data_IF_156257708755
#
_entry.id   IF_156257708755
#
_cell.length_a   1.000
_cell.length_b   1.000
_cell.length_c   1.000
_cell.angle_alpha   90.00
_cell.angle_beta   90.00
_cell.angle_gamma   90.00
#
_symmetry.space_group_name_H-M   'P 1'
#
loop_
_entity.id
_entity.type
_entity.pdbx_description
1 polymer ?
#
# COMPACT_ATOMS: atom_id res chain seq x y z
N UNK A 1 -13.26 26.50 -24.86
CA UNK A 1 -13.47 27.38 -24.29
C UNK A 1 -15.08 27.08 -23.21
N UNK A 2 -14.95 26.99 -21.90
CA UNK A 2 -16.19 26.53 -21.28
C UNK A 2 -17.51 27.30 -21.90
N UNK A 3 -18.41 26.72 -22.40
CA UNK A 3 -19.92 27.26 -22.65
C UNK A 3 -20.78 27.39 -21.70
N UNK A 4 -20.16 27.64 -20.61
CA UNK A 4 -20.90 27.96 -19.28
C UNK A 4 -22.64 27.52 -19.21
N UNK A 5 -23.16 26.42 -19.87
CA UNK A 5 -24.20 25.56 -19.30
C UNK A 5 -24.41 24.82 -18.68
N UNK A 6 -24.62 24.71 -17.51
CA UNK A 6 -24.40 24.03 -16.35
C UNK A 6 -25.43 23.79 -15.68
N UNK A 7 -26.50 24.46 -15.37
CA UNK A 7 -28.37 24.73 -14.76
C UNK A 7 -29.04 24.31 -15.98
N UNK A 8 -30.05 23.43 -15.15
CA UNK A 8 -31.54 23.38 -16.18
C UNK A 8 -31.89 24.55 -16.75
N UNK A 9 -31.87 25.50 -15.90
CA UNK A 9 -32.04 26.93 -16.37
C UNK A 9 -32.00 27.63 -17.54
N UNK A 10 -30.76 26.88 -17.91
CA UNK A 10 -29.75 27.30 -19.11
C UNK A 10 -30.35 26.87 -20.46
N UNK A 11 -31.02 25.78 -20.37
CA UNK A 11 -31.95 24.86 -21.60
C UNK A 11 -33.33 24.86 -21.56
N UNK A 12 -33.88 26.26 -20.25
CA UNK A 12 -35.40 26.06 -20.46
C UNK A 12 -35.98 27.61 -20.53
N UNK A 13 -37.01 27.84 -20.48
CA UNK A 13 -37.75 29.44 -21.29
C UNK A 13 -38.02 29.76 -19.26
N UNK A 14 -38.18 30.87 -19.38
CA UNK A 14 -39.46 31.55 -18.57
C UNK A 14 -40.23 30.87 -17.91
N UNK A 15 -40.88 29.93 -18.85
CA UNK A 15 -41.70 29.19 -17.90
C UNK A 15 -41.61 27.93 -17.76
N UNK A 16 -40.08 27.58 -17.50
CA UNK A 16 -39.50 26.36 -17.27
C UNK A 16 -40.28 25.38 -17.37
N UNK A 17 -40.33 25.37 -19.61
CA UNK A 17 -40.25 24.71 -20.13
C UNK A 17 -38.52 24.22 -20.94
N UNK A 18 -38.69 22.62 -21.92
CA UNK A 18 -37.25 22.88 -22.44
C UNK A 18 -37.37 24.18 -23.86
N UNK A 19 -36.42 24.39 -24.09
CA UNK A 19 -36.45 25.07 -25.59
C UNK A 19 -36.23 24.60 -26.34
N UNK A 20 -37.01 25.06 -27.80
CA UNK A 20 -37.04 24.36 -28.77
C UNK A 20 -35.14 24.17 -29.07
N UNK A 21 -34.86 23.39 -30.44
CA UNK A 21 -33.57 23.35 -30.96
C UNK A 21 -33.40 25.01 -31.73
N UNK A 22 -34.57 25.56 -32.04
CA UNK A 22 -34.07 27.03 -32.90
C UNK A 22 -33.82 28.04 -31.38
N UNK A 23 -34.98 27.97 -30.59
CA UNK A 23 -34.92 29.13 -29.45
C UNK A 23 -33.44 28.78 -28.78
N UNK A 24 -33.09 27.63 -28.65
CA UNK A 24 -31.62 27.39 -28.35
C UNK A 24 -30.66 27.96 -28.92
N UNK A 25 -30.48 27.67 -29.87
CA UNK A 25 -29.60 28.47 -30.95
C UNK A 25 -29.59 29.64 -31.03
N UNK A 26 -31.01 30.51 -31.04
CA UNK A 26 -30.77 31.83 -30.64
C UNK A 26 -30.43 32.61 -29.60
N UNK A 27 -30.51 31.88 -28.55
CA UNK A 27 -30.25 32.19 -27.08
C UNK A 27 -28.54 31.92 -26.55
N UNK A 28 -27.86 31.06 -28.01
CA UNK A 28 -26.58 30.59 -27.08
C UNK A 28 -25.47 31.33 -28.63
N UNK A 29 -24.49 31.38 -28.35
CA UNK A 29 -23.84 32.24 -29.48
C UNK A 29 -23.03 31.11 -29.88
N UNK A 30 -22.95 29.97 -29.95
CA UNK A 30 -22.15 28.22 -29.92
C UNK A 30 -22.63 27.46 -31.11
N UNK A 31 -22.11 27.00 -31.94
CA UNK A 31 -22.80 26.05 -32.60
C UNK A 31 -22.84 24.40 -32.40
N UNK A 32 -24.16 24.06 -31.98
CA UNK A 32 -24.41 22.90 -31.34
C UNK A 32 -25.33 22.10 -32.53
N UNK A 33 -24.83 20.79 -32.66
CA UNK A 33 -26.03 19.71 -33.56
C UNK A 33 -27.12 19.06 -32.85
N UNK A 34 -27.98 19.36 -33.95
CA UNK A 34 -28.85 18.65 -33.20
C UNK A 34 -29.58 17.38 -31.89
N UNK A 35 -28.15 16.36 -32.47
CA UNK A 35 -27.67 15.56 -31.51
C UNK A 35 -27.38 15.52 -30.29
N UNK A 36 -26.26 16.69 -30.66
CA UNK A 36 -26.09 16.73 -28.84
C UNK A 36 -27.21 17.58 -27.99
N UNK A 37 -28.15 18.57 -28.58
CA UNK A 37 -29.11 18.84 -28.33
C UNK A 37 -30.09 17.75 -27.39
N UNK A 38 -30.22 17.26 -28.43
CA UNK A 38 -31.51 15.84 -28.18
C UNK A 38 -30.82 15.20 -26.97
N UNK A 39 -29.85 14.71 -27.24
CA UNK A 39 -28.79 13.86 -26.19
C UNK A 39 -29.31 14.23 -24.73
N UNK A 40 -29.36 15.50 -24.54
CA UNK A 40 -29.31 16.73 -23.28
C UNK A 40 -30.63 16.69 -22.41
N UNK A 41 -31.31 17.36 -23.43
CA UNK A 41 -32.55 17.14 -23.53
C UNK A 41 -33.11 16.12 -22.83
N UNK A 42 -33.38 14.84 -24.03
CA UNK A 42 -34.14 13.54 -23.37
C UNK A 42 -33.41 12.96 -22.32
N UNK A 43 -32.17 13.22 -21.57
CA UNK A 43 -31.44 12.84 -20.20
C UNK A 43 -32.18 13.91 -18.95
N UNK A 44 -32.84 14.66 -19.55
CA UNK A 44 -33.57 15.42 -18.47
C UNK A 44 -34.89 14.43 -17.89
N UNK A 45 -35.31 13.98 -16.83
CA UNK A 45 -36.31 13.14 -16.27
C UNK A 45 -37.64 13.68 -16.49
N UNK A 46 -38.36 13.45 -17.04
CA UNK A 46 -40.09 14.31 -17.00
C UNK A 46 -40.67 14.90 -15.62
N UNK A 47 -40.33 13.79 -14.52
CA UNK A 47 -40.30 14.13 -13.01
C UNK A 47 -40.02 15.57 -12.53
N UNK A 48 -38.54 15.82 -12.81
CA UNK A 48 -37.49 16.96 -13.20
C UNK A 48 -38.39 18.14 -13.41
N UNK A 49 -38.92 18.13 -14.98
CA UNK A 49 -39.41 19.07 -15.54
C UNK A 49 -40.28 19.51 -15.36
N UNK A 50 -42.01 18.42 -14.24
CA UNK A 50 -42.65 19.18 -14.11
C UNK A 50 -42.49 19.68 -12.72
N UNK A 51 -41.54 19.59 -11.84
CA UNK A 51 -41.27 19.97 -10.34
C UNK A 51 -40.73 21.75 -10.82
N UNK A 52 -40.03 21.41 -11.76
CA UNK A 52 -39.31 22.86 -12.76
C UNK A 52 -40.33 23.78 -12.55
N UNK A 53 -41.30 23.28 -13.72
CA UNK A 53 -42.74 24.35 -14.09
C UNK A 53 -43.54 24.90 -13.14
N UNK A 54 -43.97 23.64 -11.77
CA UNK A 54 -44.66 24.68 -10.64
C UNK A 54 -43.70 25.41 -10.05
N UNK A 55 -42.21 25.26 -9.91
CA UNK A 55 -41.29 25.98 -9.34
C UNK A 55 -41.26 27.67 -9.94
N UNK A 56 -41.12 27.54 -11.38
CA UNK A 56 -40.91 28.68 -12.22
C UNK A 56 -42.21 29.52 -11.96
N UNK A 57 -43.44 28.99 -11.81
CA UNK A 57 -45.15 29.68 -12.03
C UNK A 57 -44.87 30.42 -10.19
N UNK A 58 -43.92 29.96 -9.11
CA UNK A 58 -44.27 30.58 -7.88
C UNK A 58 -42.88 31.03 -7.72
N UNK A 59 -41.39 30.99 -7.82
CA UNK A 59 -40.40 31.48 -7.84
C UNK A 59 -39.09 31.91 -9.09
N UNK A 60 -38.32 32.96 -9.14
CA UNK A 60 -37.53 33.19 -10.27
C UNK A 60 -36.42 31.87 -9.65
N UNK A 61 -35.93 30.99 -10.77
CA UNK A 61 -34.54 30.28 -10.15
C UNK A 61 -33.17 30.93 -10.29
N UNK A 62 -32.76 31.04 -8.62
CA UNK A 62 -31.70 31.59 -8.12
C UNK A 62 -30.81 30.14 -8.84
N UNK A 63 -29.63 30.56 -9.74
CA UNK A 63 -28.43 30.32 -9.70
C UNK A 63 -27.27 30.03 -8.79
N UNK A 64 -27.53 28.77 -7.93
CA UNK A 64 -26.79 28.76 -6.80
C UNK A 64 -25.78 28.17 -7.50
N UNK A 65 -24.47 29.20 -7.33
CA UNK A 65 -22.85 28.44 -7.45
C UNK A 65 -22.36 27.53 -6.17
N UNK A 66 -22.50 26.60 -6.26
CA UNK A 66 -22.15 25.67 -5.27
C UNK A 66 -20.63 25.86 -5.13
N UNK A 67 -19.96 25.74 -4.42
CA UNK A 67 -18.85 25.97 -4.00
C UNK A 67 -18.31 24.54 -2.89
N UNK A 68 -18.31 23.59 -3.57
CA UNK A 68 -17.51 22.20 -3.04
C UNK A 68 -16.24 22.30 -2.04
N UNK A 69 -16.76 22.63 -1.35
CA UNK A 69 -15.29 23.07 0.17
C UNK A 69 -14.84 21.82 1.05
N UNK A 70 -13.46 21.95 0.89
CA UNK A 70 -12.83 20.57 1.58
C UNK A 70 -11.89 21.87 2.60
N UNK A 71 -12.42 21.21 4.10
CA UNK A 71 -11.97 22.32 5.29
C UNK A 71 -12.28 23.68 4.76
N UNK A 72 -13.28 23.79 3.95
CA UNK A 72 -13.76 25.63 3.80
C UNK A 72 -12.62 26.07 3.07
N UNK A 73 -11.72 25.61 2.00
CA UNK A 73 -10.97 25.38 0.85
C UNK A 73 -11.61 24.89 -0.15
N UNK A 74 -12.42 25.49 -1.20
CA UNK A 74 -12.97 25.53 -2.22
C UNK A 74 -12.10 24.44 -3.39
N UNK A 75 -12.57 23.20 -3.62
CA UNK A 75 -12.04 22.18 -4.66
C UNK A 75 -11.41 22.28 -5.82
N UNK A 76 -11.71 23.70 -6.15
CA UNK A 76 -11.54 24.26 -8.01
C UNK A 76 -10.49 25.41 -7.34
N UNK A 77 -10.02 25.65 -6.03
CA UNK A 77 -9.11 26.63 -5.80
C UNK A 77 -7.46 26.06 -6.09
N UNK A 78 -6.82 26.49 -6.10
CA UNK A 78 -5.12 25.98 -6.38
C UNK A 78 -4.65 25.84 -5.00
N UNK A 79 -5.41 26.26 -4.22
CA UNK A 79 -5.19 25.18 -2.45
C UNK A 79 -5.69 24.38 -2.51
N UNK A 80 -6.40 23.83 -3.14
CA UNK A 80 -7.31 22.44 -2.28
C UNK A 80 -5.97 21.27 -3.43
N UNK A 81 -4.82 21.09 -3.48
CA UNK A 81 -4.12 20.38 -3.60
C UNK A 81 -4.56 18.88 -3.21
N UNK A 82 -4.16 17.65 -3.94
CA UNK A 82 -4.24 16.57 -3.44
C UNK A 82 -3.76 15.82 -2.13
N UNK A 83 -2.57 16.79 -1.81
CA UNK A 83 -2.14 16.47 -0.80
C UNK A 83 -3.02 16.78 0.77
N UNK A 84 -3.86 18.30 0.33
CA UNK A 84 -4.57 18.90 1.35
C UNK A 84 -5.92 18.03 1.20
N UNK A 85 -6.70 17.45 0.24
CA UNK A 85 -7.64 16.57 0.11
C UNK A 85 -7.38 14.68 0.49
N UNK A 86 -6.73 14.64 0.30
CA UNK A 86 -5.83 13.21 1.39
C UNK A 86 -5.40 13.60 2.49
N UNK A 87 -4.57 14.55 3.00
CA UNK A 87 -4.66 14.87 4.26
C UNK A 87 -6.07 14.81 4.98
N UNK A 88 -6.86 15.69 4.29
CA UNK A 88 -8.21 15.60 5.28
C UNK A 88 -9.07 14.04 5.44
N UNK A 89 -9.00 13.37 4.23
CA UNK A 89 -9.30 12.37 4.53
C UNK A 89 -9.08 11.21 5.01
N UNK A 90 -7.58 11.09 5.28
CA UNK A 90 -7.02 10.67 6.27
C UNK A 90 -7.78 11.02 7.78
N UNK A 91 -7.52 12.39 8.20
CA UNK A 91 -7.69 12.57 9.45
C UNK A 91 -8.72 12.20 9.86
N UNK A 92 -9.98 11.93 8.69
CA UNK A 92 -11.51 11.32 9.12
C UNK A 92 -11.59 9.93 9.30
N UNK A 93 -10.76 8.84 8.39
CA UNK A 93 -10.80 7.95 8.46
C UNK A 93 -9.43 7.47 9.01
N UNK A 94 -9.08 7.49 10.34
CA UNK A 94 -7.98 6.81 11.23
C UNK A 94 -8.41 5.26 10.93
N UNK A 95 -8.06 4.40 10.02
CA UNK A 95 -7.99 2.88 10.28
C UNK A 95 -6.36 2.55 10.50
N UNK A 96 -6.66 2.27 11.76
CA UNK A 96 -4.92 1.60 11.96
C UNK A 96 -5.22 -0.07 11.65
N UNK A 97 -3.57 -0.42 10.85
CA UNK A 97 -3.67 -1.31 9.87
C UNK A 97 -3.68 -2.42 10.53
N UNK A 98 -4.30 -3.55 10.61
CA UNK A 98 -5.10 -4.76 11.00
C UNK A 98 -3.97 -5.67 11.85
N UNK A 99 -2.60 -5.71 10.90
CA UNK A 99 -1.28 -5.83 11.73
C UNK A 99 -1.00 -5.41 12.80
N UNK A 100 -1.33 -3.88 12.90
CA UNK A 100 -1.02 -3.36 14.40
C UNK A 100 -1.88 -4.18 15.43
N UNK A 101 -3.08 -4.26 15.52
CA UNK A 101 -3.89 -5.25 16.36
C UNK A 101 -3.73 -6.53 16.11
N UNK A 102 -3.05 -7.11 15.11
CA UNK A 102 -2.77 -8.69 15.25
C UNK A 102 -2.05 -9.01 16.32
N UNK A 103 -0.06 -8.18 15.66
CA UNK A 103 0.86 -8.27 16.46
C UNK A 103 1.06 -8.05 17.89
N UNK A 104 -0.15 -6.69 18.22
CA UNK A 104 0.17 -6.48 19.48
C UNK A 104 -0.56 -7.33 20.45
N UNK A 105 -1.62 -8.28 19.88
CA UNK A 105 -1.62 -9.69 20.83
C UNK A 105 -0.67 -10.42 20.76
N UNK A 106 0.44 -10.49 20.23
CA UNK A 106 1.82 -11.43 20.27
C UNK A 106 2.88 -10.82 20.89
N UNK A 107 2.78 -9.23 20.73
CA UNK A 107 4.00 -8.68 21.09
C UNK A 107 3.70 -7.28 21.80
N UNK A 108 4.52 -7.17 22.81
CA UNK A 108 4.76 -6.54 23.73
C UNK A 108 5.50 -4.97 23.11
N UNK A 109 5.23 -3.42 23.51
CA UNK A 109 6.22 -2.99 23.02
C UNK A 109 6.86 -2.51 21.81
N UNK A 110 5.96 -2.46 20.58
CA UNK A 110 6.29 -2.44 19.40
C UNK A 110 6.53 -1.14 18.79
N UNK A 111 7.60 -0.51 18.57
CA UNK A 111 7.72 0.40 17.62
C UNK A 111 7.55 0.18 16.24
N UNK A 112 6.16 0.49 16.07
CA UNK A 112 5.41 0.29 14.81
C UNK A 112 6.52 1.14 13.64
N UNK A 113 6.86 2.44 13.35
CA UNK A 113 7.20 3.57 12.59
C UNK A 113 8.51 2.72 11.87
N UNK A 114 9.26 2.45 13.42
CA UNK A 114 10.73 1.99 12.58
C UNK A 114 10.41 0.81 12.56
N UNK A 115 9.77 -0.77 12.94
CA UNK A 115 9.74 -1.80 12.10
C UNK A 115 9.33 -1.57 10.60
N UNK A 116 8.10 -0.16 9.84
CA UNK A 116 7.51 -0.24 9.02
C UNK A 116 8.64 0.37 7.93
N UNK A 117 9.23 1.31 8.36
CA UNK A 117 10.47 1.92 7.65
C UNK A 117 11.80 1.24 7.47
N UNK A 118 11.99 -0.23 8.42
CA UNK A 118 13.27 -0.92 8.05
C UNK A 118 13.28 -1.26 6.39
N UNK A 119 13.12 -1.34 5.63
CA UNK A 119 13.41 -1.95 4.82
C UNK A 119 13.87 -0.24 3.77
N UNK A 120 13.14 0.47 4.23
CA UNK A 120 14.01 1.52 3.56
C UNK A 120 15.41 2.06 4.19
N UNK A 121 15.66 1.62 4.88
CA UNK A 121 17.12 1.88 5.48
C UNK A 121 18.42 1.03 4.18
N UNK A 122 17.83 0.02 3.74
CA UNK A 122 18.55 -0.66 3.09
C UNK A 122 18.66 -0.37 1.97
N UNK A 123 19.51 -0.71 0.42
CA UNK A 123 19.39 -0.63 -0.79
C UNK A 123 19.09 -2.28 -1.36
N UNK A 124 17.55 -2.49 -0.77
CA UNK A 124 17.08 -3.92 -1.11
C UNK A 124 16.09 -3.34 -2.54
N UNK A 125 16.09 -4.57 -3.31
CA UNK A 125 14.90 -4.74 -4.10
C UNK A 125 13.40 -4.19 -3.48
N UNK A 126 12.33 -4.32 -4.70
CA UNK A 126 10.83 -4.06 -4.09
C UNK A 126 10.32 -4.90 -3.55
N UNK A 127 10.48 -6.63 -4.11
CA UNK A 127 9.79 -7.72 -3.60
C UNK A 127 10.30 -8.14 -2.35
N UNK A 128 11.78 -7.51 -1.76
CA UNK A 128 11.84 -8.19 -0.68
C UNK A 128 11.19 -7.21 0.54
N UNK A 129 10.67 -5.77 -0.17
CA UNK A 129 10.01 -4.60 0.50
C UNK A 129 8.98 -5.47 1.08
N UNK A 130 8.12 -5.67 -0.24
CA UNK A 130 6.59 -5.99 -0.21
C UNK A 130 6.59 -7.22 0.32
N UNK A 131 7.31 -8.05 0.36
CA UNK A 131 6.74 -9.66 1.84
C UNK A 131 7.18 -9.04 2.86
N UNK A 132 8.07 -7.98 3.39
CA UNK A 132 8.57 -7.70 4.90
C UNK A 132 6.81 -6.99 4.99
N UNK A 133 6.44 -6.24 4.08
CA UNK A 133 5.30 -5.03 4.11
C UNK A 133 4.22 -6.03 4.41
N UNK A 134 4.14 -7.72 3.84
CA UNK A 134 2.90 -8.32 3.88
C UNK A 134 2.42 -8.76 5.20
N UNK A 135 4.18 -9.43 5.47
CA UNK A 135 4.29 -9.93 6.71
C UNK A 135 3.79 -9.23 8.11
N UNK A 136 4.09 -7.90 7.70
CA UNK A 136 3.82 -6.72 9.09
C UNK A 136 2.48 -6.66 9.29
N UNK A 137 1.86 -6.51 7.94
CA UNK A 137 0.08 -6.05 7.69
C UNK A 137 -0.36 -7.46 7.92
N UNK A 138 0.16 -8.62 8.10
CA UNK A 138 -0.78 -9.63 8.38
C UNK A 138 -1.81 -9.62 7.01
N UNK A 139 -1.39 -9.72 5.91
CA UNK A 139 -2.01 -10.41 4.36
C UNK A 139 -0.56 -11.52 4.32
N UNK A 140 0.42 -12.05 4.10
CA UNK A 140 1.10 -12.60 3.43
C UNK A 140 0.18 -13.98 2.75
N UNK A 141 0.46 -14.05 1.95
CA UNK A 141 -0.57 -15.34 1.40
C UNK A 141 -0.04 -16.88 2.04
N UNK A 142 -0.53 -16.87 3.12
CA UNK A 142 -0.19 -19.00 3.76
C UNK A 142 -1.47 -19.18 3.56
N UNK A 143 -0.93 -20.62 3.07
CA UNK A 143 -1.84 -21.90 2.95
C UNK A 143 -3.25 -21.55 3.75
N UNK A 144 -2.72 -21.43 5.40
CA UNK A 144 -4.35 -21.07 5.79
C UNK A 144 -5.16 -19.79 5.28
N UNK A 145 -4.61 -18.82 4.87
CA UNK A 145 -5.00 -17.61 4.87
C UNK A 145 -5.49 -17.96 3.58
N UNK A 146 -5.12 -18.47 2.24
CA UNK A 146 -5.81 -18.47 1.20
C UNK A 146 -7.03 -19.73 1.12
N UNK A 147 -6.75 -20.53 2.52
CA UNK A 147 -7.91 -22.08 2.30
C UNK A 147 -9.33 -20.99 2.80
N UNK A 148 -9.04 -20.03 2.78
CA UNK A 148 -10.69 -19.20 3.34
C UNK A 148 -11.47 -18.81 2.03
N UNK A 149 -10.66 -18.58 0.98
CA UNK A 149 -11.31 -17.87 -0.37
C UNK A 149 -10.53 -19.04 -1.07
N UNK A 150 -10.45 -20.32 -1.69
CA UNK A 150 -9.97 -21.28 -2.32
C UNK A 150 -10.00 -22.94 -1.58
N UNK A 151 -10.41 -23.90 -2.33
CA UNK A 151 -10.41 -25.05 -1.39
C UNK A 151 -8.89 -25.98 -1.63
N UNK A 152 -7.93 -25.35 -1.08
CA UNK A 152 -6.98 -25.78 -0.81
C UNK A 152 -6.66 -26.30 0.80
N UNK A 153 -5.48 -27.63 0.90
CA UNK A 153 -4.82 -27.84 2.41
C UNK A 153 -4.77 -26.53 3.44
N UNK A 154 -4.35 -26.95 4.66
CA UNK A 154 -3.81 -25.56 4.88
C UNK A 154 -2.58 -25.95 5.46
N UNK A 155 -1.93 -27.22 5.42
CA UNK A 155 -0.80 -27.66 5.78
C UNK A 155 0.73 -26.66 4.80
N UNK A 156 2.05 -26.97 6.12
CA UNK A 156 2.50 -25.87 5.33
C UNK A 156 3.48 -26.51 4.41
N UNK A 157 3.80 -25.28 3.28
CA UNK A 157 4.52 -26.32 2.10
C UNK A 157 5.76 -26.86 2.64
N UNK A 158 6.57 -26.56 3.76
CA UNK A 158 7.55 -27.22 3.95
C UNK A 158 7.90 -28.35 5.03
N UNK A 159 7.05 -28.31 6.00
CA UNK A 159 7.12 -29.78 6.62
C UNK A 159 5.83 -30.71 6.18
N UNK A 160 4.83 -29.91 5.67
CA UNK A 160 3.40 -30.95 5.45
C UNK A 160 2.86 -31.13 6.83
N UNK A 161 3.02 -30.87 8.00
CA UNK A 161 2.63 -31.51 9.26
C UNK A 161 1.81 -30.75 10.04
N UNK A 162 2.24 -29.53 10.03
CA UNK A 162 1.15 -28.17 10.72
C UNK A 162 0.85 -27.41 9.96
N UNK A 163 -0.54 -26.90 10.82
CA UNK A 163 -0.88 -25.73 9.19
C UNK A 163 -0.24 -24.22 9.04
N UNK A 164 -0.22 -23.71 7.69
CA UNK A 164 0.71 -23.02 7.28
C UNK A 164 -0.01 -21.58 8.00
N UNK A 165 0.79 -20.80 8.72
CA UNK A 165 0.60 -19.61 9.18
C UNK A 165 1.88 -18.38 9.10
N UNK A 166 1.71 -17.49 9.36
CA UNK A 166 2.98 -16.69 9.22
C UNK A 166 3.99 -16.97 9.88
N UNK A 167 3.68 -17.24 11.24
CA UNK A 167 4.16 -17.45 12.56
C UNK A 167 4.68 -18.53 12.28
N UNK A 168 4.51 -20.18 11.77
CA UNK A 168 4.73 -21.14 11.70
C UNK A 168 5.79 -20.80 10.37
N UNK A 169 5.08 -20.50 8.97
CA UNK A 169 5.99 -20.30 8.05
C UNK A 169 7.21 -20.07 7.89
N UNK A 170 7.45 -18.52 8.25
CA UNK A 170 8.61 -17.89 9.09
C UNK A 170 9.53 -17.92 9.79
N UNK A 171 9.36 -19.00 10.86
CA UNK A 171 9.93 -18.98 12.64
C UNK A 171 9.79 -20.24 13.05
N UNK A 172 8.44 -21.10 12.66
CA UNK A 172 8.00 -22.11 13.76
C UNK A 172 8.23 -23.52 13.26
N UNK A 173 8.22 -23.41 11.89
CA UNK A 173 8.41 -24.68 10.83
C UNK A 173 10.02 -25.08 11.19
N UNK A 174 10.28 -26.77 11.59
CA UNK A 174 10.77 -27.12 11.70
C UNK A 174 12.22 -26.75 10.54
N UNK A 175 12.27 -27.04 9.28
CA UNK A 175 13.04 -26.38 8.23
C UNK A 175 13.48 -24.57 8.57
N UNK A 176 12.53 -23.88 8.96
CA UNK A 176 12.68 -22.36 8.93
C UNK A 176 13.48 -22.05 10.26
N UNK A 177 13.55 -22.82 11.22
CA UNK A 177 14.20 -23.14 12.47
C UNK A 177 15.42 -23.11 12.04
N UNK A 178 15.73 -24.46 11.45
CA UNK A 178 17.18 -25.00 11.23
C UNK A 178 17.60 -24.30 10.31
N UNK A 179 17.34 -22.90 9.04
CA UNK A 179 17.83 -22.25 8.69
C UNK A 179 17.80 -21.20 9.06
N UNK A 180 17.32 -20.80 9.96
CA UNK A 180 18.19 -19.92 11.18
C UNK A 180 19.01 -19.55 12.11
N UNK A 181 18.72 -21.07 12.76
CA UNK A 181 19.68 -21.58 13.62
C UNK A 181 21.18 -21.71 12.71
N UNK A 182 20.95 -21.78 11.68
CA UNK A 182 22.38 -21.83 10.73
C UNK A 182 22.67 -20.51 10.56
N UNK A 183 21.90 -19.43 10.71
CA UNK A 183 22.59 -17.95 10.25
C UNK A 183 22.64 -17.52 11.81
N UNK A 184 22.49 -18.10 12.62
CA UNK A 184 22.63 -18.04 14.19
C UNK A 184 24.53 -18.32 14.29
N UNK A 185 24.19 -19.40 13.92
CA UNK A 185 25.74 -20.46 13.72
C UNK A 185 26.81 -19.24 13.06
N UNK A 186 26.44 -19.03 11.57
CA UNK A 186 27.08 -18.26 10.64
C UNK A 186 27.40 -17.10 11.17
N UNK A 187 26.76 -16.07 12.18
CA UNK A 187 27.22 -15.02 12.86
C UNK A 187 28.27 -15.16 14.12
N UNK A 188 28.27 -16.36 14.91
CA UNK A 188 28.98 -16.60 15.94
C UNK A 188 30.43 -17.19 15.29
N UNK A 189 30.83 -18.00 14.53
CA UNK A 189 31.77 -18.19 13.49
C UNK A 189 32.37 -17.62 12.86
N UNK A 190 31.72 -16.27 12.32
CA UNK A 190 32.46 -15.41 11.00
C UNK A 190 32.37 -14.24 11.90
N UNK A 191 32.16 -13.49 12.95
CA UNK A 191 32.39 -12.57 13.82
C UNK A 191 32.23 -12.76 15.44
N UNK A 192 32.49 -12.21 16.06
CA UNK A 192 32.70 -12.23 17.36
C UNK A 192 31.77 -12.23 18.32
N UNK A 193 30.15 -11.41 17.38
CA UNK A 193 29.07 -11.69 17.93
C UNK A 193 28.47 -12.92 18.08
N UNK A 194 27.41 -12.89 19.17
CA UNK A 194 26.54 -14.26 19.31
C UNK A 194 25.06 -13.51 19.57
N UNK A 195 24.18 -13.75 18.04
CA UNK A 195 22.60 -13.19 18.00
C UNK A 195 21.88 -14.84 18.50
N UNK A 196 20.85 -14.49 18.69
CA UNK A 196 19.60 -14.73 19.12
C UNK A 196 18.11 -14.43 18.28
N UNK A 197 17.91 -15.41 17.03
CA UNK A 197 16.68 -14.72 16.45
C UNK A 197 15.60 -15.52 17.31
N UNK A 198 14.87 -14.39 17.76
CA UNK A 198 13.38 -14.91 18.18
C UNK A 198 12.35 -14.28 16.72
N UNK A 199 10.97 -15.06 17.15
CA UNK A 199 9.77 -14.30 16.39
C UNK A 199 9.51 -13.30 15.98
N UNK A 200 9.68 -12.52 17.52
CA UNK A 200 9.24 -10.90 17.29
C UNK A 200 10.48 -10.42 16.32
N UNK A 201 12.20 -11.15 16.37
CA UNK A 201 13.03 -9.82 15.69
C UNK A 201 12.71 -10.54 14.14
N UNK A 202 12.12 -11.35 13.82
CA UNK A 202 11.76 -12.15 12.65
C UNK A 202 10.74 -11.60 12.10
N UNK A 203 9.35 -11.06 12.84
CA UNK A 203 8.64 -10.67 12.69
C UNK A 203 8.61 -8.84 12.15
N UNK A 204 8.96 -8.30 13.00
CA UNK A 204 9.22 -7.21 12.82
C UNK A 204 10.86 -6.52 12.94
N UNK A 205 11.32 -6.16 13.69
CA UNK A 205 12.75 -5.67 13.24
C UNK A 205 13.91 -6.55 14.68
N UNK A 206 14.77 -6.97 14.82
CA UNK A 206 16.17 -7.35 15.70
C UNK A 206 16.83 -6.16 16.46
N UNK A 207 16.67 -6.35 17.57
CA UNK A 207 17.30 -5.23 18.28
C UNK A 207 18.02 -5.57 19.55
N UNK A 208 19.63 -4.96 19.10
CA UNK A 208 20.61 -5.23 19.88
C UNK A 208 21.40 -3.43 20.54
N UNK A 209 22.13 -4.23 21.82
CA UNK A 209 23.07 -2.20 21.95
C UNK A 209 24.11 -2.23 21.01
N UNK A 210 24.69 -3.24 20.25
CA UNK A 210 25.43 -2.96 19.00
C UNK A 210 24.49 -2.17 17.75
N UNK A 211 24.80 -1.29 17.73
CA UNK A 211 24.02 -0.46 16.47
C UNK A 211 24.21 -1.12 14.71
N UNK A 212 25.30 -1.19 15.06
CA UNK A 212 25.97 -1.89 13.47
C UNK A 212 25.70 -3.79 13.66
N UNK A 213 25.73 -4.10 14.37
CA UNK A 213 25.43 -5.44 14.53
C UNK A 213 23.74 -5.81 14.00
N UNK A 214 22.92 -4.97 14.82
CA UNK A 214 21.51 -4.67 14.87
C UNK A 214 20.97 -4.26 13.00
N UNK A 215 21.90 -3.51 12.28
CA UNK A 215 21.96 -3.21 11.33
C UNK A 215 22.14 -4.10 10.25
N UNK A 216 23.01 -5.12 10.37
CA UNK A 216 23.47 -5.93 9.33
C UNK A 216 22.87 -7.30 9.34
N UNK A 217 22.22 -7.60 10.91
CA UNK A 217 21.37 -8.96 11.33
C UNK A 217 19.57 -8.12 10.71
N UNK A 218 19.06 -7.55 10.47
CA UNK A 218 18.42 -6.24 10.25
C UNK A 218 17.95 -6.92 8.78
N UNK A 219 19.26 -6.31 7.79
CA UNK A 219 19.50 -6.74 6.60
C UNK A 219 19.32 -8.12 6.05
N UNK A 220 20.26 -8.93 6.51
CA UNK A 220 20.19 -10.27 6.63
C UNK A 220 18.79 -11.30 6.88
N UNK A 221 17.75 -10.65 7.86
CA UNK A 221 16.58 -10.82 8.06
C UNK A 221 15.79 -10.81 7.11
N UNK A 222 15.70 -9.08 6.50
CA UNK A 222 15.42 -8.79 5.63
C UNK A 222 15.17 -9.24 4.17
N UNK A 223 16.74 -10.47 3.54
CA UNK A 223 16.89 -11.06 2.86
C UNK A 223 16.16 -12.51 2.96
N UNK A 224 16.81 -12.69 4.18
CA UNK A 224 15.97 -14.32 4.74
C UNK A 224 14.51 -14.14 4.11
N UNK A 225 13.90 -13.63 4.95
CA UNK A 225 12.53 -13.50 4.82
C UNK A 225 12.13 -13.87 3.32
N UNK A 226 12.37 -12.91 2.25
CA UNK A 226 12.65 -13.05 1.03
C UNK A 226 12.98 -14.62 0.07
N UNK A 227 14.34 -15.19 1.05
CA UNK A 227 14.64 -16.51 0.78
C UNK A 227 13.29 -17.65 1.21
N UNK A 228 13.26 -17.29 2.04
CA UNK A 228 11.98 -18.53 2.53
C UNK A 228 10.62 -18.22 1.48
N UNK A 229 11.04 -17.25 1.20
CA UNK A 229 9.04 -16.74 0.40
C UNK A 229 9.50 -17.64 -1.44
N UNK A 230 10.87 -17.38 -1.65
CA UNK A 230 10.89 -18.11 -2.84
C UNK A 230 11.20 -19.09 -2.40
N UNK A 231 11.78 -19.93 -1.80
CA UNK A 231 11.28 -21.44 -1.22
C UNK A 231 10.23 -22.07 -1.42
N UNK A 232 9.24 -20.97 -0.62
CA UNK A 232 7.72 -21.52 -0.84
C UNK A 232 7.28 -22.16 -1.86
N UNK A 233 7.72 -20.23 -2.94
CA UNK A 233 6.83 -20.89 -4.54
C UNK A 233 8.30 -21.49 -5.46
N UNK A 234 8.37 -21.66 -5.08
CA UNK A 234 9.66 -22.72 -5.91
C UNK A 234 9.49 -24.20 -5.21
N UNK A 235 8.43 -24.49 -3.96
CA UNK A 235 8.29 -25.82 -3.58
C UNK A 235 9.74 -26.78 -3.17
N UNK A 236 10.91 -25.78 -2.65
CA UNK A 236 12.00 -26.36 -2.41
C UNK A 236 12.24 -25.73 -0.45
N UNK A 237 12.77 -26.56 -0.31
CA UNK A 237 13.60 -25.86 1.41
C UNK A 237 14.07 -24.88 1.44
N UNK A 238 14.05 -24.29 2.25
CA UNK A 238 14.90 -22.97 2.46
C UNK A 238 16.42 -23.68 2.92
N UNK A 239 17.60 -22.98 2.27
CA UNK A 239 18.68 -23.99 2.51
C UNK A 239 19.77 -22.37 2.52
N UNK A 240 20.39 -22.37 4.29
CA UNK A 240 21.46 -21.43 4.35
C UNK A 240 22.49 -20.95 3.48
N UNK A 241 23.03 -22.58 2.93
CA UNK A 241 23.51 -22.11 1.77
C UNK A 241 23.70 -21.09 0.59
N UNK A 242 22.24 -21.73 0.06
CA UNK A 242 22.01 -20.93 -0.88
C UNK A 242 21.73 -19.37 -0.76
N UNK A 243 21.48 -19.14 0.53
CA UNK A 243 20.99 -17.73 0.84
C UNK A 243 22.20 -16.70 1.32
N UNK A 244 23.27 -18.05 1.43
CA UNK A 244 24.95 -17.16 2.23
C UNK A 244 25.43 -16.79 0.40
N UNK A 245 25.37 -17.19 -0.96
CA UNK A 245 25.40 -16.99 -2.18
C UNK A 245 24.65 -15.68 -2.32
N UNK A 246 23.36 -15.62 -1.99
CA UNK A 246 22.43 -14.35 -2.30
C UNK A 246 22.52 -13.13 -1.63
N UNK A 247 22.93 -13.37 -0.42
CA UNK A 247 23.60 -12.03 0.09
C UNK A 247 25.13 -12.06 -0.49
N UNK A 248 25.88 -12.86 -0.75
CA UNK A 248 27.38 -12.46 -1.58
C UNK A 248 26.67 -11.64 -2.37
N UNK A 249 25.95 -12.53 -3.73
CA UNK A 249 25.94 -11.25 -4.99
C UNK A 249 24.85 -9.85 -4.45
N UNK A 250 24.31 -10.16 -3.07
CA UNK A 250 23.74 -8.44 -2.71
C UNK A 250 25.20 -7.90 -2.49
N UNK A 251 25.92 -8.13 -2.04
CA UNK A 251 26.99 -7.19 -1.46
C UNK A 251 27.61 -7.14 -2.67
N UNK A 252 27.77 -7.66 -3.52
CA UNK A 252 28.83 -7.70 -5.21
C UNK A 252 28.33 -6.35 -5.98
N UNK A 253 26.47 -6.80 -5.42
CA UNK A 253 25.59 -5.93 -6.24
C UNK A 253 25.59 -4.36 -5.47
N UNK A 254 25.52 -4.32 -4.68
CA UNK A 254 25.83 -2.93 -3.84
C UNK A 254 27.25 -1.87 -3.88
N UNK A 255 28.20 -3.21 -4.44
CA UNK A 255 29.63 -2.17 -4.29
C UNK A 255 29.59 -1.59 -5.76
N UNK A 256 28.76 -2.25 -6.61
CA UNK A 256 29.02 -1.33 -8.18
C UNK A 256 28.21 0.37 -7.94
N UNK A 257 27.31 0.28 -6.63
CA UNK A 257 26.66 1.04 -6.51
C UNK A 257 26.88 2.16 -6.17
N UNK A 258 27.36 3.93 -6.55
CA UNK A 258 28.30 4.78 -5.73
C UNK A 258 27.07 5.92 -4.83
N UNK A 259 26.08 5.11 -4.40
CA UNK A 259 24.96 5.79 -2.86
C UNK A 259 25.69 5.67 -1.90
N UNK A 260 25.14 6.59 -0.93
CA UNK A 260 25.32 6.56 0.45
C UNK A 260 24.92 5.60 1.45
N UNK A 261 23.98 5.24 1.13
CA UNK A 261 23.44 3.88 1.68
C UNK A 261 24.30 2.43 1.38
N UNK A 262 24.65 2.55 -0.12
CA UNK A 262 25.67 1.01 -0.28
C UNK A 262 26.79 1.65 0.68
N UNK A 263 27.54 2.11 0.09
CA UNK A 263 28.84 2.90 1.29
C UNK A 263 28.75 1.79 2.42
N UNK A 264 27.67 2.66 3.14
CA UNK A 264 27.35 2.65 4.69
C UNK A 264 26.79 1.03 5.19
N UNK A 265 26.34 0.55 4.21
CA UNK A 265 26.40 -1.06 3.69
C UNK A 265 27.56 -1.84 4.15
N UNK A 266 28.19 -1.59 2.97
CA UNK A 266 29.43 -2.20 2.51
C UNK A 266 30.20 -1.80 3.79
N UNK A 267 30.78 -0.80 4.40
CA UNK A 267 31.88 -0.54 5.57
C UNK A 267 31.19 -1.27 6.25
N UNK A 268 29.77 -1.48 6.93
CA UNK A 268 29.27 -2.07 8.34
C UNK A 268 29.51 -3.69 8.05
N UNK A 269 29.67 -3.97 6.93
CA UNK A 269 29.74 -5.50 6.49
C UNK A 269 30.82 -5.64 6.23
N UNK A 270 31.76 -4.86 5.82
CA UNK A 270 33.26 -5.32 6.04
C UNK A 270 33.38 -5.59 7.49
N UNK A 271 33.89 -4.36 8.38
CA UNK A 271 33.58 -4.20 9.66
C UNK A 271 32.98 -5.41 10.79
N UNK A 272 31.97 -6.39 10.22
CA UNK A 272 31.63 -7.41 11.26
C UNK A 272 32.59 -7.89 11.10
N UNK A 273 32.58 -8.43 9.50
CA UNK A 273 32.62 -9.92 8.85
C UNK A 273 34.37 -10.33 8.11
N UNK A 274 35.37 -8.88 8.66
CA UNK A 274 36.94 -9.23 8.24
C UNK A 274 37.16 -9.49 10.06
#
# INVERSE_FOLDING_TARGET
MDKNIIYLSDIQSETGQLLSFEEFLKSQLFPVTFKEFQAVTNAVPSEILQLSKCYYEHQTPKKLEFTFCIQGIDIKSKRCTNKHIRKYLYSKRKISPRGKCFWGSHFTHVHWEKSWTLPHKFVINNKIREVHFKILHNIYPTNSNISHFVNIGTACEFCKSEKEDIKHLFFECCHTKLFWRKMELYFATKTTHTIKLELKAIILDYMNNNQEIQYIVNLFILIGKFHIHKSKFSKTLPSFESFNIEVDNYIKSIRLLQNKKSQHTIRLYEEIFN
#
